data_IF_518801670967
#
_entry.id   IF_518801670967
#
_cell.length_a   1.000
_cell.length_b   1.000
_cell.length_c   1.000
_cell.angle_alpha   90.00
_cell.angle_beta   90.00
_cell.angle_gamma   90.00
#
_symmetry.space_group_name_H-M   'P 1'
#
loop_
_entity.id
_entity.type
_entity.pdbx_description
1 polymer ?
#
# COMPACT_ATOMS: atom_id res chain seq x y z
N UNK A 1 -1.32 -8.05 45.10
CA UNK A 1 -1.28 -9.28 43.94
C UNK A 1 -1.04 -10.73 45.27
N UNK A 2 -1.14 -10.44 46.66
CA UNK A 2 -0.79 -11.30 47.63
C UNK A 2 -2.09 -12.45 48.05
N UNK A 3 -3.19 -12.17 47.51
CA UNK A 3 -4.28 -13.15 48.23
C UNK A 3 -4.84 -13.91 47.42
N UNK A 4 -4.25 -13.90 46.36
CA UNK A 4 -5.05 -14.92 45.16
C UNK A 4 -4.08 -16.50 45.49
N UNK A 5 -5.68 -17.67 45.36
CA UNK A 5 -5.08 -19.07 45.49
C UNK A 5 -3.89 -19.75 44.63
N UNK A 6 -2.98 -20.25 44.73
CA UNK A 6 -1.89 -20.85 44.16
C UNK A 6 -1.90 -21.36 42.76
N UNK A 7 -3.10 -21.69 42.64
CA UNK A 7 -3.63 -22.36 41.41
C UNK A 7 -4.02 -21.78 40.10
N UNK A 8 -5.17 -20.05 40.79
CA UNK A 8 -5.03 -19.15 39.80
C UNK A 8 -3.52 -17.98 39.87
N UNK A 9 -3.19 -18.21 40.59
CA UNK A 9 -1.24 -17.47 40.03
C UNK A 9 -0.57 -18.52 38.67
N UNK A 10 -1.16 -19.56 38.85
CA UNK A 10 -0.47 -20.44 38.10
C UNK A 10 -1.00 -20.16 36.60
N UNK A 11 -2.04 -20.27 36.65
CA UNK A 11 -2.81 -19.87 35.48
C UNK A 11 -2.68 -18.73 34.83
N UNK A 12 -2.88 -17.95 35.63
CA UNK A 12 -2.30 -16.42 35.26
C UNK A 12 -0.89 -16.21 34.53
N UNK A 13 -0.02 -16.94 34.93
CA UNK A 13 1.52 -17.16 34.30
C UNK A 13 1.63 -17.74 33.27
N UNK A 14 0.68 -18.85 33.27
CA UNK A 14 0.41 -19.82 31.94
C UNK A 14 0.13 -19.01 30.65
N UNK A 15 -1.00 -18.11 31.14
CA UNK A 15 -1.95 -17.16 29.99
C UNK A 15 -0.72 -16.25 29.48
N UNK A 16 -0.48 -15.57 30.41
CA UNK A 16 0.82 -14.45 30.19
C UNK A 16 2.17 -15.19 29.31
N UNK A 17 2.45 -16.14 29.37
CA UNK A 17 3.40 -17.30 28.61
C UNK A 17 3.15 -17.16 27.53
N UNK A 18 1.90 -17.70 27.24
CA UNK A 18 1.46 -18.44 26.20
C UNK A 18 0.82 -16.60 25.19
N UNK A 19 0.29 -15.49 25.84
CA UNK A 19 0.53 -14.34 25.55
C UNK A 19 1.62 -13.86 24.77
N UNK A 20 3.11 -13.65 25.42
CA UNK A 20 4.04 -13.47 24.73
C UNK A 20 4.53 -14.20 23.69
N UNK A 21 4.41 -15.63 23.93
CA UNK A 21 4.69 -16.07 22.47
C UNK A 21 3.79 -15.83 21.29
N UNK A 22 2.54 -15.38 21.60
CA UNK A 22 1.94 -15.34 20.15
C UNK A 22 1.89 -13.65 19.95
N UNK A 23 2.85 -13.07 20.58
CA UNK A 23 2.89 -11.34 20.45
C UNK A 23 4.25 -11.86 19.41
N UNK A 24 5.31 -12.57 19.87
CA UNK A 24 6.41 -12.73 19.24
C UNK A 24 6.45 -13.57 17.77
N UNK A 25 5.54 -14.35 17.93
CA UNK A 25 5.06 -15.12 16.55
C UNK A 25 4.43 -13.77 15.30
N UNK A 26 3.53 -13.14 16.43
CA UNK A 26 2.87 -12.18 15.12
C UNK A 26 4.14 -10.78 14.82
N UNK A 27 4.94 -10.72 15.61
CA UNK A 27 5.99 -9.87 15.23
C UNK A 27 6.72 -9.74 14.20
N UNK A 28 7.36 -11.16 14.67
CA UNK A 28 8.09 -12.34 13.74
C UNK A 28 7.27 -12.34 12.53
N UNK A 29 6.26 -12.55 12.07
CA UNK A 29 5.46 -13.00 10.91
C UNK A 29 5.40 -11.13 10.00
N UNK A 30 5.05 -10.07 10.86
CA UNK A 30 4.63 -8.74 10.65
C UNK A 30 6.08 -8.60 9.33
N UNK A 31 6.99 -8.73 10.49
CA UNK A 31 8.83 -8.51 9.92
C UNK A 31 8.87 -8.91 8.62
N UNK A 32 8.83 -10.23 8.82
CA UNK A 32 8.60 -10.95 7.38
C UNK A 32 7.88 -10.87 6.21
N UNK A 33 6.74 -10.24 6.68
CA UNK A 33 6.01 -9.66 5.89
C UNK A 33 6.34 -8.55 5.53
N UNK A 34 6.69 -7.43 6.19
CA UNK A 34 7.10 -6.24 5.37
C UNK A 34 8.46 -6.24 5.18
N UNK A 35 9.75 -7.27 4.76
CA UNK A 35 10.73 -7.25 3.98
C UNK A 35 10.33 -7.61 2.38
N UNK A 36 9.06 -8.73 2.46
CA UNK A 36 8.28 -8.80 1.22
C UNK A 36 7.37 -7.79 0.06
N UNK A 37 7.58 -6.66 1.20
CA UNK A 37 6.55 -5.81 0.63
C UNK A 37 7.28 -4.83 -0.65
N UNK A 38 8.68 -5.18 -0.95
CA UNK A 38 9.60 -4.27 -1.49
C UNK A 38 9.58 -2.94 -1.17
N UNK A 39 9.21 -1.91 0.04
CA UNK A 39 9.26 -0.62 0.99
C UNK A 39 10.19 -0.94 1.18
N UNK A 40 11.09 0.56 -0.44
CA UNK A 40 12.35 0.89 -0.04
C UNK A 40 12.77 1.33 1.85
N UNK A 41 13.83 1.42 2.35
CA UNK A 41 13.87 1.62 3.82
C UNK A 41 13.84 2.91 4.15
N UNK A 42 13.65 4.05 3.15
CA UNK A 42 13.46 5.25 3.59
C UNK A 42 11.89 5.49 3.72
N UNK A 43 10.94 4.53 3.57
CA UNK A 43 9.63 4.42 3.54
C UNK A 43 9.27 3.51 4.41
N UNK A 44 9.75 2.59 4.69
CA UNK A 44 9.58 1.65 5.89
C UNK A 44 9.47 2.32 7.61
N UNK A 45 10.46 3.54 7.57
CA UNK A 45 10.19 4.28 8.69
C UNK A 45 8.68 5.70 8.23
N UNK A 46 8.12 5.55 7.54
CA UNK A 46 6.88 6.61 7.26
C UNK A 46 5.53 5.82 7.71
N UNK A 47 4.95 6.25 9.07
CA UNK A 47 4.12 6.41 9.30
C UNK A 47 3.22 7.26 9.35
N UNK A 48 1.81 7.43 10.15
CA UNK A 48 0.70 7.86 10.06
C UNK A 48 1.34 9.20 11.08
N UNK A 49 2.01 8.71 12.46
CA UNK A 49 2.30 9.58 13.33
C UNK A 49 3.59 10.61 13.19
N UNK A 50 4.27 10.31 11.48
CA UNK A 50 5.46 10.80 11.47
C UNK A 50 5.18 11.65 9.93
N UNK A 51 3.52 11.78 9.71
CA UNK A 51 3.28 12.52 8.94
C UNK A 51 2.45 14.14 9.18
N UNK A 52 2.95 15.27 8.77
CA UNK A 52 2.72 16.82 9.19
C UNK A 52 1.16 16.85 8.58
N UNK A 53 0.50 16.78 9.66
CA UNK A 53 -1.01 16.83 8.89
C UNK A 53 -1.67 17.95 8.55
N UNK A 54 -0.95 19.33 9.18
CA UNK A 54 -1.31 20.47 8.59
C UNK A 54 -0.99 20.68 7.08
N UNK A 55 -0.51 19.70 6.79
CA UNK A 55 -0.01 20.12 5.53
C UNK A 55 -0.88 19.39 4.32
N UNK A 56 -1.48 18.21 4.80
CA UNK A 56 -2.91 17.83 4.00
C UNK A 56 -3.94 16.95 4.61
N UNK A 57 -4.56 18.24 5.61
CA UNK A 57 -5.19 17.17 6.62
C UNK A 57 -6.19 16.32 5.90
N UNK A 58 -7.06 16.50 4.93
CA UNK A 58 -7.99 16.06 4.55
C UNK A 58 -7.52 14.27 4.02
N UNK A 59 -6.24 14.17 2.99
CA UNK A 59 -5.51 13.32 2.17
C UNK A 59 -5.09 12.62 3.87
N UNK A 60 -4.91 13.18 4.84
CA UNK A 60 -4.40 12.12 6.06
C UNK A 60 -5.43 11.55 6.08
N UNK A 61 -6.49 11.64 6.83
CA UNK A 61 -8.04 11.70 7.17
C UNK A 61 -8.36 10.40 6.40
N UNK A 62 -8.35 10.55 5.18
CA UNK A 62 -8.94 9.53 4.02
C UNK A 62 -7.57 8.47 4.25
N UNK A 63 -6.67 8.46 4.29
CA UNK A 63 -5.72 7.81 4.17
C UNK A 63 -5.87 6.85 5.58
N UNK A 64 -5.47 7.18 6.55
CA UNK A 64 -5.98 6.98 8.24
C UNK A 64 -7.43 6.43 7.91
N UNK A 65 -8.36 6.90 7.90
CA UNK A 65 -9.91 5.78 7.73
C UNK A 65 -9.75 4.89 6.71
N UNK A 66 -9.23 4.98 5.74
CA UNK A 66 -8.64 3.49 4.80
C UNK A 66 -8.07 2.26 5.19
N UNK A 67 -6.82 2.71 6.26
CA UNK A 67 -5.63 1.81 6.62
C UNK A 67 -6.65 0.68 8.14
N UNK A 68 -7.36 1.66 8.51
CA UNK A 68 -8.24 1.01 9.75
C UNK A 68 -9.41 0.12 9.47
N UNK A 69 -10.25 1.24 8.33
CA UNK A 69 -10.99 0.44 8.18
C UNK A 69 -10.82 -1.30 6.92
N UNK A 70 -9.60 -1.34 6.63
CA UNK A 70 -9.27 -1.99 5.43
C UNK A 70 -9.83 -3.48 6.20
N UNK A 71 -9.78 -3.50 7.07
CA UNK A 71 -10.40 -4.92 7.07
C UNK A 71 -12.16 -5.61 6.43
N UNK A 72 -12.72 -4.45 6.84
CA UNK A 72 -13.95 -4.46 6.04
C UNK A 72 -14.31 -3.72 4.81
N UNK A 73 -12.78 -3.75 3.77
CA UNK A 73 -12.54 -3.23 2.61
C UNK A 73 -13.58 -4.27 1.60
N UNK A 74 -14.50 -3.67 0.58
CA UNK A 74 -14.94 -4.25 -0.32
C UNK A 74 -14.29 -4.14 -1.71
N UNK A 75 -13.04 -4.12 -1.76
CA UNK A 75 -12.21 -4.19 -3.45
C UNK A 75 -11.81 -2.25 -3.49
N UNK A 76 -12.21 -0.93 -2.56
CA UNK A 76 -12.05 -0.03 -2.52
C UNK A 76 -10.21 0.12 -2.40
N UNK A 77 -10.22 1.22 -3.54
CA UNK A 77 -8.50 1.37 -3.62
C UNK A 77 -8.59 2.97 -3.21
N UNK A 78 -7.59 3.65 -3.40
CA UNK A 78 -7.02 4.92 -3.00
C UNK A 78 -6.27 5.70 -4.17
N UNK A 79 -6.37 6.96 -5.08
CA UNK A 79 -5.70 7.26 -5.91
C UNK A 79 -5.01 8.71 -5.94
N UNK A 80 -3.75 8.37 -5.51
CA UNK A 80 -3.54 10.03 -4.74
C UNK A 80 -3.21 10.98 -5.51
N UNK A 81 -3.18 12.09 -6.08
CA UNK A 81 -2.99 13.02 -7.23
C UNK A 81 -2.65 14.04 -6.60
N UNK A 82 -2.03 14.89 -7.40
CA UNK A 82 -1.15 15.92 -7.31
C UNK A 82 0.59 16.46 -7.29
N UNK A 83 0.63 17.44 -7.24
CA UNK A 83 1.89 18.51 -7.43
C UNK A 83 3.14 17.70 -6.06
N UNK A 84 4.11 17.52 -7.22
CA UNK A 84 5.30 16.66 -6.31
C UNK A 84 5.81 17.15 -4.91
N UNK A 85 6.18 16.35 -3.96
CA UNK A 85 6.66 16.61 -2.35
C UNK A 85 5.35 16.89 -1.39
N UNK A 86 4.06 16.77 -1.83
CA UNK A 86 3.09 16.70 -1.05
C UNK A 86 2.76 15.82 -0.13
N UNK A 87 3.65 14.80 -0.27
CA UNK A 87 3.54 13.24 0.85
C UNK A 87 2.75 12.21 0.16
N UNK A 88 2.29 12.28 -0.85
CA UNK A 88 1.44 10.94 -1.45
C UNK A 88 2.09 9.49 -1.24
N UNK A 89 3.29 9.50 -1.67
CA UNK A 89 4.35 8.28 -1.54
C UNK A 89 4.47 8.35 0.36
N UNK A 90 4.25 9.15 0.88
CA UNK A 90 4.34 9.28 2.54
C UNK A 90 2.75 8.47 2.92
N UNK A 91 1.64 9.10 2.73
CA UNK A 91 0.33 8.44 3.15
C UNK A 91 0.52 6.98 2.69
N UNK A 92 0.60 6.35 1.40
CA UNK A 92 0.92 4.91 0.30
C UNK A 92 1.57 4.33 1.39
N UNK A 93 2.53 5.20 1.67
CA UNK A 93 3.92 4.29 2.53
C UNK A 93 3.16 3.68 3.85
N UNK A 94 2.53 4.67 4.70
CA UNK A 94 1.99 4.49 5.95
C UNK A 94 0.76 3.82 6.15
N UNK A 95 -0.04 3.63 4.95
CA UNK A 95 -1.14 2.22 5.01
C UNK A 95 -0.39 1.28 4.80
N UNK A 96 0.74 1.26 3.99
CA UNK A 96 1.37 -0.12 4.18
C UNK A 96 1.94 -0.55 5.45
N UNK A 97 2.70 0.28 5.99
CA UNK A 97 3.22 -0.11 6.82
C UNK A 97 2.18 -0.34 8.23
N UNK A 98 1.01 0.19 8.01
CA UNK A 98 -0.28 -0.14 8.87
C UNK A 98 -0.98 -1.87 8.78
N UNK A 99 -0.52 -1.72 7.36
CA UNK A 99 -1.69 -2.87 7.01
C UNK A 99 -0.70 -4.24 7.55
N UNK A 100 0.28 -4.15 7.42
CA UNK A 100 1.32 -5.46 7.37
C UNK A 100 1.69 -5.47 9.33
N UNK A 101 1.60 -4.57 9.52
CA UNK A 101 2.32 -4.37 10.76
C UNK A 101 1.41 -4.41 11.85
N UNK A 102 -0.23 -3.96 11.52
CA UNK A 102 -1.43 -4.15 12.67
C UNK A 102 -2.39 -5.37 11.93
N UNK A 103 -2.23 -5.72 10.68
CA UNK A 103 -3.41 -6.36 10.43
C UNK A 103 -2.63 -7.53 9.95
N UNK A 104 -1.23 -7.63 9.37
CA UNK A 104 -0.60 -9.07 9.47
C UNK A 104 -0.89 -9.62 7.96
N UNK A 105 -1.40 -8.33 7.03
CA UNK A 105 -2.08 -8.85 5.66
C UNK A 105 -0.50 -8.54 4.60
N UNK A 106 -0.24 -9.43 4.08
CA UNK A 106 0.72 -9.26 2.73
C UNK A 106 0.25 -8.02 2.06
N UNK A 107 1.43 -6.92 1.02
CA UNK A 107 1.07 -5.98 0.31
C UNK A 107 2.29 -6.18 -0.74
N UNK A 108 2.02 -5.26 -1.76
CA UNK A 108 3.46 -5.54 -2.48
C UNK A 108 3.18 -4.07 -2.88
N UNK A 109 4.08 -3.35 -2.49
CA UNK A 109 4.54 -1.98 -2.66
C UNK A 109 5.51 -1.42 -3.72
N UNK A 110 5.50 -0.96 -4.62
CA UNK A 110 6.33 -0.89 -5.95
C UNK A 110 6.77 0.78 -6.47
N UNK A 111 7.12 1.34 -7.20
CA UNK A 111 7.63 2.31 -8.25
C UNK A 111 7.04 1.28 -9.63
N UNK A 112 5.99 1.96 -10.39
CA UNK A 112 6.08 1.28 -11.72
C UNK A 112 7.35 1.07 -12.49
N UNK A 113 8.14 1.70 -12.62
CA UNK A 113 9.52 1.12 -13.63
C UNK A 113 9.86 0.03 -12.85
N UNK A 114 9.83 -0.05 -11.52
CA UNK A 114 10.58 -1.27 -10.53
C UNK A 114 9.73 -2.76 -10.72
N UNK A 115 8.69 -2.29 -10.67
CA UNK A 115 7.41 -3.23 -11.58
C UNK A 115 7.53 -4.31 -12.73
N UNK A 116 7.84 -2.90 -13.56
CA UNK A 116 7.94 -3.27 -14.83
C UNK A 116 8.80 -3.83 -15.35
N UNK A 117 10.75 -3.52 -14.41
CA UNK A 117 11.58 -4.52 -14.58
C UNK A 117 11.27 -5.81 -13.64
N UNK A 118 10.90 -6.34 -12.47
CA UNK A 118 10.68 -7.39 -12.27
C UNK A 118 10.08 -8.08 -12.81
N UNK A 119 8.80 -7.76 -13.52
CA UNK A 119 8.12 -8.46 -14.97
C UNK A 119 9.15 -8.96 -16.14
N UNK A 120 10.14 -7.91 -16.59
CA UNK A 120 11.11 -8.19 -17.71
C UNK A 120 11.85 -9.35 -17.70
N UNK A 121 12.41 -9.84 -15.62
CA UNK A 121 13.17 -10.70 -15.19
C UNK A 121 12.52 -11.78 -14.96
N UNK A 122 11.28 -11.98 -14.73
CA UNK A 122 10.38 -12.53 -14.24
C UNK A 122 10.31 -14.34 -16.01
N UNK A 123 10.35 -13.02 -16.95
CA UNK A 123 10.35 -13.78 -18.31
C UNK A 123 11.69 -14.90 -18.38
N UNK A 124 12.36 -14.96 -17.86
CA UNK A 124 13.55 -15.78 -18.00
C UNK A 124 13.48 -17.26 -16.55
N UNK A 125 12.06 -16.71 -15.56
CA UNK A 125 12.62 -17.70 -14.51
C UNK A 125 10.91 -18.65 -14.18
N UNK A 126 10.12 -18.75 -15.22
CA UNK A 126 8.93 -19.48 -15.24
C UNK A 126 7.85 -18.59 -14.47
N UNK A 127 8.19 -17.48 -13.66
CA UNK A 127 7.26 -17.26 -12.46
C UNK A 127 6.35 -15.80 -13.07
N UNK A 128 5.42 -16.52 -12.88
CA UNK A 128 3.73 -15.41 -13.12
C UNK A 128 3.52 -14.18 -12.18
N UNK A 129 4.80 -13.30 -12.29
CA UNK A 129 5.08 -11.80 -11.18
C UNK A 129 3.07 -11.00 -11.92
N UNK A 130 2.81 -11.00 -12.65
CA UNK A 130 1.61 -10.43 -13.30
C UNK A 130 0.76 -11.12 -12.61
N UNK A 131 0.20 -12.94 -12.43
CA UNK A 131 -0.74 -12.94 -11.96
C UNK A 131 -0.95 -12.71 -10.05
N UNK A 132 0.05 -12.90 -9.75
CA UNK A 132 0.68 -12.38 -8.25
C UNK A 132 0.33 -11.30 -7.86
N UNK A 133 0.54 -10.33 -8.69
CA UNK A 133 0.00 -8.99 -8.77
C UNK A 133 -1.69 -8.85 -8.73
N UNK A 134 -1.84 -8.90 -9.28
CA UNK A 134 -4.00 -9.09 -9.25
C UNK A 134 -4.21 -9.45 -7.75
N UNK A 135 -3.86 -11.00 -7.73
CA UNK A 135 -4.39 -12.03 -6.60
C UNK A 135 -3.71 -10.74 -5.45
N UNK A 136 -2.75 -9.91 -5.23
CA UNK A 136 -1.95 -9.27 -4.14
C UNK A 136 -3.13 -8.60 -2.89
N UNK A 137 -3.24 -8.88 -1.71
CA UNK A 137 -4.48 -8.58 -0.99
C UNK A 137 -4.49 -6.54 -1.17
N UNK A 138 -3.05 -6.28 -1.09
CA UNK A 138 -3.26 -4.78 -1.50
C UNK A 138 -1.75 -4.95 -2.08
N UNK A 139 -2.11 -4.11 -3.40
CA UNK A 139 -1.34 -3.35 -4.34
C UNK A 139 -0.94 -2.06 -4.36
N UNK A 140 0.23 -1.94 -4.11
CA UNK A 140 0.32 0.11 -4.69
C UNK A 140 1.69 0.25 -5.61
N UNK A 141 0.96 0.98 -6.48
CA UNK A 141 2.30 1.74 -7.90
C UNK A 141 2.19 3.00 -7.22
N UNK A 142 3.39 2.97 -6.69
CA UNK A 142 3.56 4.57 -6.28
C UNK A 142 4.58 4.94 -7.99
N UNK A 143 4.59 6.35 -7.41
CA UNK A 143 5.04 7.78 -8.91
C UNK A 143 4.56 7.04 -10.35
N UNK A 144 3.52 6.81 -10.47
CA UNK A 144 2.83 6.22 -11.84
C UNK A 144 2.82 7.31 -12.78
N UNK A 145 3.62 7.20 -14.30
CA UNK A 145 3.78 8.36 -14.96
C UNK A 145 4.79 8.56 -15.09
N UNK A 146 5.91 8.24 -14.50
CA UNK A 146 7.22 8.62 -14.32
C UNK A 146 7.97 7.40 -15.64
N UNK A 147 7.48 6.00 -15.60
CA UNK A 147 8.21 5.30 -16.60
C UNK A 147 8.20 6.02 -18.23
N UNK A 148 9.66 5.52 -18.95
CA UNK A 148 8.89 5.45 -20.45
C UNK A 148 7.43 4.97 -20.98
N UNK A 149 6.86 5.71 -21.93
CA UNK A 149 5.52 5.39 -22.62
C UNK A 149 5.92 4.21 -23.27
N UNK A 150 5.57 3.20 -23.69
CA UNK A 150 5.68 1.59 -24.41
C UNK A 150 4.57 1.61 -24.11
N UNK A 151 3.79 0.47 -25.63
CA UNK A 151 2.99 -0.16 -25.53
C UNK A 151 2.82 -1.57 -24.75
N UNK A 152 4.23 -2.11 -24.42
CA UNK A 152 4.17 -2.92 -23.17
C UNK A 152 3.77 -2.56 -21.88
N UNK A 153 4.34 -1.37 -21.80
CA UNK A 153 4.27 -0.64 -20.06
C UNK A 153 2.48 -0.72 -20.01
N UNK A 154 1.97 0.10 -20.76
CA UNK A 154 0.51 0.10 -21.33
C UNK A 154 -0.40 -1.11 -21.04
N UNK A 155 -0.09 -1.82 -21.78
CA UNK A 155 -0.74 -3.12 -22.04
C UNK A 155 -0.06 -4.10 -20.05
N UNK A 156 0.65 -3.43 -20.31
CA UNK A 156 0.88 -4.34 -18.69
C UNK A 156 0.24 -3.54 -17.49
N UNK A 157 0.11 -2.45 -17.47
CA UNK A 157 -0.61 -1.29 -16.67
C UNK A 157 -2.28 -1.97 -16.65
N UNK A 158 -2.75 -2.20 -17.93
CA UNK A 158 -4.50 -2.42 -18.15
C UNK A 158 -4.56 -3.93 -17.55
N UNK A 159 -3.54 -4.63 -17.99
CA UNK A 159 -3.36 -6.06 -17.38
C UNK A 159 -3.93 -6.32 -15.89
N UNK A 160 -2.73 -6.15 -14.97
CA UNK A 160 -2.91 -5.71 -13.59
C UNK A 160 -4.68 -5.26 -13.21
N UNK A 161 -4.09 -3.88 -13.46
CA UNK A 161 -6.03 -3.29 -13.43
C UNK A 161 -6.96 -3.27 -13.56
N UNK A 162 -7.25 -3.98 -14.67
CA UNK A 162 -8.47 -4.70 -15.56
C UNK A 162 -8.53 -6.25 -14.64
N UNK A 163 -7.48 -7.20 -13.97
CA UNK A 163 -8.01 -8.19 -13.58
C UNK A 163 -8.17 -7.80 -11.74
N UNK A 164 -7.49 -6.84 -11.14
CA UNK A 164 -8.17 -6.10 -9.75
C UNK A 164 -9.15 -5.54 -9.67
N UNK A 165 -9.52 -4.77 -10.81
CA UNK A 165 -11.43 -4.46 -11.46
C UNK A 165 -11.98 -5.34 -10.97
N UNK A 166 -11.76 -6.65 -11.76
CA UNK A 166 -12.77 -7.50 -12.16
C UNK A 166 -12.96 -8.47 -10.51
N UNK A 167 -11.67 -8.48 -9.64
CA UNK A 167 -11.30 -9.20 -8.94
C UNK A 167 -11.54 -8.40 -7.32
N UNK A 168 -12.19 -7.21 -7.78
CA UNK A 168 -12.61 -6.08 -6.41
C UNK A 168 -11.25 -6.10 -5.25
N UNK A 169 -9.49 -6.45 -5.76
CA UNK A 169 -9.04 -6.58 -5.47
C UNK A 169 -8.24 -4.74 -4.60
N UNK A 170 -8.60 -4.06 -3.57
CA UNK A 170 -7.54 -2.84 -3.54
C UNK A 170 -6.45 -2.55 -3.78
N UNK A 171 -6.91 -1.52 -4.39
CA UNK A 171 -5.14 -0.70 -5.16
C UNK A 171 -4.98 0.58 -4.97
N UNK A 172 -3.90 0.66 -4.62
CA UNK A 172 -3.54 2.45 -4.25
C UNK A 172 -2.56 3.10 -5.76
N UNK A 173 -3.05 3.88 -5.56
CA UNK A 173 -1.67 4.33 -6.68
C UNK A 173 -1.35 5.81 -6.47
N UNK A 174 -0.18 6.42 -6.23
CA UNK A 174 0.29 7.97 -6.23
C UNK A 174 0.62 8.06 -7.76
N UNK A 175 -0.16 9.55 -8.45
CA UNK A 175 1.06 10.04 -9.65
C UNK A 175 1.04 11.47 -9.53
N UNK A 176 1.85 12.06 -10.07
CA UNK A 176 1.94 13.25 -10.52
C UNK A 176 0.75 14.29 -11.62
N UNK A 177 0.46 13.07 -12.22
CA UNK A 177 -0.46 13.26 -13.73
C UNK A 177 -2.01 13.47 -13.30
N UNK A 178 -2.81 14.63 -13.96
CA UNK A 178 -3.86 14.80 -14.07
C UNK A 178 -4.95 13.69 -14.58
N UNK A 179 -6.33 13.44 -13.98
CA UNK A 179 -7.19 12.40 -15.06
C UNK A 179 -6.80 12.46 -16.41
N UNK A 180 -6.59 13.46 -16.89
CA UNK A 180 -6.72 13.32 -18.69
C UNK A 180 -4.95 13.04 -18.53
N UNK A 181 -4.64 13.57 -18.03
CA UNK A 181 -2.73 12.95 -18.52
C UNK A 181 -3.07 11.51 -18.34
N UNK A 182 -3.73 11.02 -17.33
CA UNK A 182 -3.83 9.15 -16.99
C UNK A 182 -4.63 9.11 -18.27
N UNK A 183 -5.67 8.95 -18.71
CA UNK A 183 -6.43 8.93 -19.88
C UNK A 183 -5.69 8.70 -21.31
N UNK A 184 -4.84 10.30 -21.48
CA UNK A 184 -4.13 10.26 -22.37
C UNK A 184 -2.75 9.26 -22.67
N UNK A 185 -2.23 8.81 -21.52
CA UNK A 185 -0.83 7.95 -21.41
C UNK A 185 -1.75 6.67 -21.75
N UNK A 186 -2.74 5.98 -20.74
CA UNK A 186 -2.70 4.62 -20.46
C UNK A 186 -4.30 4.65 -21.20
N UNK A 187 -5.20 4.69 -21.60
CA UNK A 187 -6.66 4.96 -22.36
C UNK A 187 -7.47 5.30 -21.42
N UNK A 188 -8.65 5.44 -21.69
CA UNK A 188 -9.81 5.81 -21.25
C UNK A 188 -10.50 4.64 -20.38
N UNK A 189 -10.25 3.23 -20.83
CA UNK A 189 -10.51 1.93 -20.08
C UNK A 189 -9.62 2.14 -18.84
N UNK A 190 -8.18 2.31 -18.37
CA UNK A 190 -8.04 2.36 -17.17
C UNK A 190 -8.13 3.02 -16.76
N UNK A 191 -8.49 4.62 -16.87
CA UNK A 191 -8.91 5.62 -15.85
C UNK A 191 -9.99 5.52 -15.79
N UNK A 192 -11.41 5.04 -16.84
CA UNK A 192 -12.59 4.36 -15.69
C UNK A 192 -12.60 3.62 -15.43
N UNK A 193 -11.76 2.73 -14.91
CA UNK A 193 -11.59 1.18 -14.26
C UNK A 193 -11.15 2.00 -12.80
N UNK A 194 -10.08 2.73 -12.70
CA UNK A 194 -9.73 3.69 -11.02
C UNK A 194 -10.71 4.27 -10.96
N UNK A 195 -11.08 5.27 -11.43
CA UNK A 195 -12.30 6.13 -11.01
C UNK A 195 -13.71 5.36 -10.56
N UNK A 196 -13.94 4.40 -10.87
CA UNK A 196 -14.48 3.17 -9.92
C UNK A 196 -14.36 2.71 -8.89
N UNK A 197 -12.87 1.97 -9.02
CA UNK A 197 -12.44 1.76 -8.06
C UNK A 197 -11.70 2.02 -6.61
N UNK A 198 -11.48 3.32 -7.30
CA UNK A 198 -10.54 4.19 -6.40
C UNK A 198 -10.92 5.68 -5.58
N UNK A 199 -10.88 5.68 -4.77
CA UNK A 199 -11.34 7.01 -4.14
C UNK A 199 -10.30 7.87 -4.40
N UNK A 200 -10.63 9.27 -5.50
CA UNK A 200 -9.85 10.29 -5.86
C UNK A 200 -9.21 11.45 -4.53
N UNK A 201 -8.07 10.94 -4.19
CA UNK A 201 -7.38 12.23 -2.97
C UNK A 201 -6.53 13.27 -3.94
N UNK A 202 -6.73 14.65 -3.91
CA UNK A 202 -6.10 15.57 -4.74
C UNK A 202 -5.10 15.78 -3.54
N UNK A 203 -3.58 16.02 -3.75
CA UNK A 203 -3.14 16.82 -2.64
C UNK A 203 -2.43 17.80 -3.33
N UNK A 204 -2.37 18.87 -3.30
CA UNK A 204 -1.65 20.32 -4.12
C UNK A 204 -1.11 21.19 -2.82
N UNK A 205 0.26 21.95 -3.46
CA UNK A 205 0.55 22.67 -2.66
C UNK A 205 2.41 23.06 -2.40
N UNK A 206 2.75 23.03 -1.25
CA UNK A 206 4.30 22.97 -1.66
C UNK A 206 5.29 21.86 -1.58
N UNK A 207 6.55 21.92 -2.14
CA UNK A 207 7.23 20.59 -1.95
C UNK A 207 7.79 20.76 -0.74
N UNK A 208 7.41 19.73 0.36
CA UNK A 208 8.05 19.60 1.42
C UNK A 208 9.02 19.45 1.76
N UNK A 209 10.03 18.55 -0.06
CA UNK A 209 11.59 18.70 0.59
C UNK A 209 12.41 19.46 0.36
N UNK A 210 11.60 20.72 0.33
CA UNK A 210 12.41 21.69 -0.35
C UNK A 210 12.66 22.53 0.89
N UNK A 211 11.57 22.34 2.18
CA UNK A 211 11.40 23.31 2.95
C UNK A 211 12.20 22.70 4.66
N UNK A 212 12.88 21.35 4.30
CA UNK A 212 13.51 21.39 5.29
C UNK A 212 15.75 21.66 5.22
#
# INVERSE_FOLDING_TARGET
MDGLPVDTKHKAKERLMLLEYQIEQYEQRSEALMDQTNLGRRFKDRTFDNFDVKCQPEAYRIAYEYATGFSDNDGQGLLFMGSPGTGKTHLAAAITNYIVMELGLPVKFGNFIDILTDIKKSFRTDDDIVSRLKEMPLLVIDDLGKERSSEWSEAILYEVINGRYEDYMPTIITTNMTPQQVEARFGEAVLSRLAEMCEGVVMNGKDYRRTR
#
